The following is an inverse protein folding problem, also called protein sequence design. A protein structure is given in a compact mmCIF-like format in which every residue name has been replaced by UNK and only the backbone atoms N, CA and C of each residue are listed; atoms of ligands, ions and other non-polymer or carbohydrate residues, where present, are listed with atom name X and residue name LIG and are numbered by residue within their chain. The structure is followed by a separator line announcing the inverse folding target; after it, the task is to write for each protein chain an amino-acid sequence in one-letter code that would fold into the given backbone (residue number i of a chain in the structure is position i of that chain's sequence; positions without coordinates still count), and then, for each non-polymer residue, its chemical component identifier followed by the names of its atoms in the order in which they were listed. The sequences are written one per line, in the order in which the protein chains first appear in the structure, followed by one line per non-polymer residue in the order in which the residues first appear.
data_IF_673453549984
#
_entry.id   IF_673453549984
#
_cell.length_a   1.000
_cell.length_b   1.000
_cell.length_c   1.000
_cell.angle_alpha   90.00
_cell.angle_beta   90.00
_cell.angle_gamma   90.00
#
_symmetry.space_group_name_H-M   'P 1'
#
loop_
_entity.id
_entity.type
_entity.pdbx_description
1 polymer ?
#
# COMPACT_ATOMS: atom_id res chain seq x y z
N UNK A 1 -1.94 -38.71 -1.85
CA UNK A 1 -2.89 -38.32 -2.15
C UNK A 1 -3.66 -37.71 -0.76
N UNK A 2 -3.13 -37.67 0.52
CA UNK A 2 -4.39 -36.99 1.57
C UNK A 2 -3.49 -35.95 1.79
N UNK A 3 -2.34 -35.91 1.94
CA UNK A 3 -1.80 -34.23 2.49
C UNK A 3 -2.30 -33.14 1.76
N UNK A 4 -2.54 -33.10 0.63
CA UNK A 4 -3.29 -31.94 -0.35
C UNK A 4 -4.82 -31.48 0.38
N UNK A 5 -5.72 -32.69 1.08
CA UNK A 5 -6.92 -32.34 1.34
C UNK A 5 -7.24 -31.37 2.64
N UNK A 6 -5.83 -31.56 3.77
CA UNK A 6 -6.07 -31.31 4.92
C UNK A 6 -5.64 -29.80 4.35
N UNK A 7 -4.88 -29.15 4.00
CA UNK A 7 -4.11 -27.76 3.69
C UNK A 7 -5.06 -26.83 2.85
N UNK A 8 -6.11 -27.63 1.68
CA UNK A 8 -7.50 -26.47 1.47
C UNK A 8 -8.31 -26.67 2.30
N UNK A 9 -8.71 -27.47 3.22
CA UNK A 9 -9.68 -27.34 4.52
C UNK A 9 -9.62 -26.48 5.63
N UNK A 10 -7.62 -26.38 5.71
CA UNK A 10 -7.40 -25.22 6.66
C UNK A 10 -7.48 -23.60 5.74
N UNK A 11 -7.16 -23.93 4.86
CA UNK A 11 -7.59 -22.45 4.00
C UNK A 11 -8.74 -21.92 4.16
N UNK A 12 -9.86 -22.64 3.65
CA UNK A 12 -10.98 -22.20 3.98
C UNK A 12 -11.60 -21.91 5.31
N UNK A 13 -10.74 -23.09 6.70
CA UNK A 13 -11.45 -22.27 7.84
C UNK A 13 -10.73 -21.06 8.62
N UNK A 14 -9.46 -20.92 7.78
CA UNK A 14 -8.95 -19.04 7.76
C UNK A 14 -9.94 -18.46 7.66
N UNK A 15 -10.14 -18.63 5.89
CA UNK A 15 -10.98 -17.56 5.12
C UNK A 15 -12.67 -17.43 6.37
N UNK A 16 -13.27 -18.08 6.54
CA UNK A 16 -13.90 -18.55 7.11
C UNK A 16 -14.01 -17.39 8.59
N UNK A 17 -12.68 -17.86 9.18
CA UNK A 17 -12.85 -17.39 10.41
C UNK A 17 -12.36 -15.92 10.33
N UNK A 18 -11.90 -15.15 9.49
CA UNK A 18 -11.70 -13.92 9.13
C UNK A 18 -13.31 -13.79 8.49
N UNK A 19 -13.94 -13.99 8.08
CA UNK A 19 -15.60 -13.66 7.69
C UNK A 19 -16.40 -13.00 9.20
N UNK A 20 -16.02 -14.12 10.11
CA UNK A 20 -16.87 -14.12 11.46
C UNK A 20 -16.48 -12.98 12.47
N UNK A 21 -14.98 -13.01 11.91
CA UNK A 21 -14.53 -11.26 13.10
C UNK A 21 -15.09 -10.18 12.79
N UNK A 22 -15.54 -9.86 11.56
CA UNK A 22 -15.99 -8.54 10.57
C UNK A 22 -17.35 -8.49 11.14
N UNK A 23 -18.12 -9.12 11.94
CA UNK A 23 -19.94 -9.08 12.01
C UNK A 23 -20.11 -7.66 13.24
N UNK A 24 -19.22 -7.72 14.25
CA UNK A 24 -19.13 -6.67 15.29
C UNK A 24 -18.96 -5.03 15.13
N UNK A 25 -18.19 -4.97 14.25
CA UNK A 25 -18.40 -3.35 14.14
C UNK A 25 -19.06 -2.93 12.65
N UNK A 26 -20.02 -1.94 13.12
CA UNK A 26 -21.06 -1.13 12.73
C UNK A 26 -20.33 0.13 12.26
N UNK A 27 -19.18 -0.45 11.56
CA UNK A 27 -18.76 1.22 10.22
C UNK A 27 -19.84 1.11 9.57
N UNK A 28 -20.23 2.53 9.50
CA UNK A 28 -21.13 3.01 8.10
C UNK A 28 -20.34 2.64 7.04
N UNK A 29 -20.71 1.33 5.80
CA UNK A 29 -20.63 1.64 4.37
C UNK A 29 -20.54 2.93 3.69
N UNK A 30 -19.90 3.38 3.18
CA UNK A 30 -19.55 4.46 2.39
C UNK A 30 -20.52 3.88 1.15
N UNK A 31 -20.98 4.98 0.72
CA UNK A 31 -21.82 4.70 -0.56
C UNK A 31 -21.17 5.22 -1.85
N UNK A 32 -20.69 4.50 -1.92
CA UNK A 32 -19.21 4.36 -3.10
C UNK A 32 -20.07 3.56 -4.75
N UNK A 33 -20.20 3.64 -5.39
CA UNK A 33 -20.28 3.10 -6.36
C UNK A 33 -19.94 2.05 -6.52
N UNK A 34 -20.43 0.27 -6.42
CA UNK A 34 -20.08 -0.59 -6.11
C UNK A 34 -19.72 -1.34 -7.50
N UNK A 35 -18.29 -0.63 -7.56
CA UNK A 35 -17.76 -1.76 -8.67
C UNK A 35 -17.45 -3.21 -8.60
N UNK A 36 -18.33 -4.05 -9.99
CA UNK A 36 -17.70 -5.06 -10.11
C UNK A 36 -16.63 -5.44 -9.92
N UNK A 37 -16.88 -6.61 -9.36
CA UNK A 37 -14.77 -7.47 -8.93
C UNK A 37 -14.40 -8.02 -10.28
N UNK A 38 -13.22 -7.83 -11.03
CA UNK A 38 -12.66 -8.55 -11.75
C UNK A 38 -13.20 -10.13 -11.88
N UNK A 39 -13.36 -11.11 -12.91
CA UNK A 39 -13.36 -12.02 -12.58
C UNK A 39 -12.19 -12.35 -13.13
N UNK A 40 -11.97 -13.75 -12.00
CA UNK A 40 -10.72 -14.84 -11.81
C UNK A 40 -10.68 -15.78 -13.00
N UNK A 41 -9.91 -15.89 -14.46
CA UNK A 41 -10.57 -17.21 -15.66
C UNK A 41 -9.98 -18.31 -15.33
N UNK A 42 -8.60 -18.09 -14.57
CA UNK A 42 -7.73 -19.09 -14.05
C UNK A 42 -6.86 -18.47 -13.06
N UNK A 43 -6.61 -19.52 -12.05
CA UNK A 43 -5.72 -19.30 -10.87
C UNK A 43 -4.81 -20.87 -11.14
N UNK A 44 -3.44 -20.53 -11.14
CA UNK A 44 -1.94 -21.16 -11.72
C UNK A 44 -0.84 -20.82 -10.89
N UNK A 45 -0.97 -22.12 -10.00
CA UNK A 45 0.71 -21.81 -9.13
C UNK A 45 1.92 -21.80 -10.21
N UNK A 46 2.98 -20.86 -9.75
CA UNK A 46 3.91 -21.03 -10.20
C UNK A 46 5.00 -21.04 -9.40
N UNK A 47 6.11 -21.55 -9.57
CA UNK A 47 7.39 -21.83 -8.78
C UNK A 47 7.98 -21.17 -8.84
N UNK A 48 8.00 -20.03 -9.88
CA UNK A 48 9.17 -19.16 -10.33
C UNK A 48 8.16 -17.86 -9.60
N UNK A 49 8.54 -17.02 -9.03
CA UNK A 49 7.49 -15.59 -9.18
C UNK A 49 7.86 -14.60 -10.21
N UNK A 50 6.80 -14.21 -10.71
CA UNK A 50 6.55 -13.20 -11.61
C UNK A 50 6.92 -11.99 -11.07
N UNK A 51 7.03 -12.28 -9.76
CA UNK A 51 7.06 -10.73 -9.15
C UNK A 51 8.72 -11.32 -8.97
N UNK A 52 9.74 -10.25 -9.41
CA UNK A 52 10.95 -10.23 -9.18
C UNK A 52 11.66 -9.75 -7.74
N UNK A 53 11.50 -11.57 -6.92
CA UNK A 53 12.17 -11.10 -5.80
C UNK A 53 13.08 -12.10 -5.47
N UNK A 54 14.01 -11.82 -5.06
CA UNK A 54 15.09 -12.60 -4.56
C UNK A 54 15.13 -12.84 -3.02
N UNK A 55 15.34 -14.43 -2.76
CA UNK A 55 15.66 -14.93 -1.53
C UNK A 55 17.17 -14.60 -1.20
N UNK A 56 17.66 -13.62 -0.39
CA UNK A 56 18.97 -13.89 -0.12
C UNK A 56 19.47 -14.56 1.56
N UNK A 57 20.59 -15.48 1.48
CA UNK A 57 21.02 -15.82 2.67
C UNK A 57 22.01 -15.16 3.20
N UNK A 58 22.00 -14.82 4.43
CA UNK A 58 22.78 -14.13 5.25
C UNK A 58 23.53 -14.77 6.31
N UNK A 59 25.07 -15.23 6.34
CA UNK A 59 25.43 -15.71 7.26
C UNK A 59 26.01 -14.67 8.14
N UNK A 60 25.62 -14.46 9.42
CA UNK A 60 25.53 -13.34 10.28
C UNK A 60 26.34 -13.85 11.43
N UNK A 61 27.32 -13.11 12.60
CA UNK A 61 28.33 -13.55 13.44
C UNK A 61 27.64 -12.07 14.32
N UNK A 62 27.13 -12.27 15.67
CA UNK A 62 26.52 -11.48 16.59
C UNK A 62 27.93 -11.18 17.28
N UNK A 63 27.30 -9.50 18.08
CA UNK A 63 28.22 -9.37 18.81
C UNK A 63 29.39 -10.38 20.10
N UNK A 64 28.27 -11.35 20.15
CA UNK A 64 28.32 -12.24 21.59
C UNK A 64 29.29 -13.62 20.45
N UNK A 65 29.69 -13.60 19.69
CA UNK A 65 30.10 -14.81 18.95
C UNK A 65 29.07 -15.71 18.17
N UNK A 66 27.97 -16.07 18.60
CA UNK A 66 26.52 -16.73 18.04
C UNK A 66 26.62 -15.88 16.40
N UNK A 67 26.65 -17.99 15.48
CA UNK A 67 26.36 -17.73 14.54
C UNK A 67 24.85 -17.89 14.41
N UNK A 68 24.58 -17.26 12.97
CA UNK A 68 22.82 -17.45 12.67
C UNK A 68 23.06 -17.56 11.21
N UNK A 69 22.04 -18.41 10.15
CA UNK A 69 21.88 -17.91 8.80
C UNK A 69 20.36 -17.21 8.80
N UNK A 70 20.41 -15.89 8.04
CA UNK A 70 19.19 -16.08 7.94
C UNK A 70 18.23 -15.77 6.69
N UNK A 71 17.22 -15.24 5.81
CA UNK A 71 16.91 -15.78 4.99
C UNK A 71 16.03 -13.63 5.23
N UNK A 72 16.36 -13.19 3.45
CA UNK A 72 15.39 -12.01 3.45
C UNK A 72 14.98 -12.06 2.14
N UNK A 73 14.10 -11.64 1.76
CA UNK A 73 13.48 -10.94 0.72
C UNK A 73 13.58 -9.91 0.19
N UNK A 74 14.53 -9.93 -1.62
CA UNK A 74 15.64 -8.39 -1.82
C UNK A 74 14.19 -8.14 -2.92
N UNK A 75 14.07 -6.72 -3.33
CA UNK A 75 13.08 -6.67 -4.93
C UNK A 75 14.61 -5.94 -5.42
N UNK A 76 14.21 -5.84 -6.35
CA UNK A 76 15.31 -5.37 -8.24
C UNK A 76 14.55 -3.86 -7.80
N UNK A 77 14.99 -2.66 -7.93
CA UNK A 77 15.14 -1.41 -8.07
C UNK A 77 15.08 -0.70 -6.68
N UNK A 78 14.91 0.86 -6.54
CA UNK A 78 14.87 1.97 -5.85
C UNK A 78 14.17 2.08 -4.49
N UNK A 79 13.09 0.83 -4.02
CA UNK A 79 12.31 1.38 -3.45
C UNK A 79 10.70 1.15 -3.85
N UNK A 80 10.22 2.24 -3.31
CA UNK A 80 8.41 2.87 -3.73
C UNK A 80 8.36 3.79 -2.74
N UNK A 81 7.27 4.73 -3.28
CA UNK A 81 6.77 5.65 -2.91
C UNK A 81 5.34 5.64 -2.02
N UNK A 82 5.51 6.60 -0.80
CA UNK A 82 3.98 6.47 -0.57
C UNK A 82 3.52 7.91 -0.50
N UNK A 83 2.55 8.60 -1.43
CA UNK A 83 1.81 10.18 -1.28
C UNK A 83 1.02 10.60 -0.32
N UNK A 84 1.18 11.47 0.53
CA UNK A 84 -0.14 12.05 1.26
C UNK A 84 -0.97 13.00 0.40
N UNK A 85 -1.42 13.31 -0.53
CA UNK A 85 -1.96 14.09 -1.43
C UNK A 85 -2.71 14.99 -0.75
N UNK A 86 -2.11 16.20 -0.41
CA UNK A 86 -3.35 17.24 0.34
C UNK A 86 -4.00 18.33 -0.78
N UNK A 87 -4.98 17.87 -0.76
CA UNK A 87 -6.04 19.08 -1.80
C UNK A 87 -6.23 19.92 -1.20
N UNK A 88 -6.36 20.78 0.28
CA UNK A 88 -6.47 21.55 0.86
C UNK A 88 -6.04 21.15 2.40
N UNK A 89 -5.61 22.52 3.05
CA UNK A 89 -5.32 21.93 4.66
C UNK A 89 -5.32 21.19 5.44
N UNK A 90 -7.11 20.22 5.23
CA UNK A 90 -7.34 19.75 5.68
C UNK A 90 -8.44 17.94 5.27
N UNK A 91 -7.77 18.30 3.93
CA UNK A 91 -9.01 17.28 2.78
C UNK A 91 -7.44 16.54 2.10
N UNK A 92 -7.32 14.92 2.82
CA UNK A 92 -6.29 14.37 1.72
C UNK A 92 -7.05 13.67 0.72
N UNK A 93 -6.50 13.27 -0.30
CA UNK A 93 -6.97 12.33 -1.82
C UNK A 93 -6.49 11.17 -1.37
N UNK A 94 -7.17 10.43 -1.47
CA UNK A 94 -7.22 8.23 -1.37
C UNK A 94 -7.47 7.96 -2.44
N UNK A 95 -7.33 6.87 -3.01
CA UNK A 95 -7.06 6.07 -4.63
C UNK A 95 -8.09 4.70 -4.08
N UNK A 96 -8.75 4.34 -5.07
CA UNK A 96 -9.35 2.90 -4.59
C UNK A 96 -8.59 2.34 -5.62
N UNK A 97 -8.05 1.54 -5.57
CA UNK A 97 -7.41 -0.08 -6.15
C UNK A 97 -7.85 -1.02 -6.09
N UNK A 98 -8.05 -1.85 -7.44
CA UNK A 98 -8.26 -3.35 -7.32
C UNK A 98 -6.82 -4.08 -6.56
N UNK A 99 -7.10 -4.64 -5.42
CA UNK A 99 -5.76 -5.35 -4.94
C UNK A 99 -6.11 -6.95 -4.92
N UNK A 100 -5.17 -7.36 -6.12
CA UNK A 100 -5.07 -8.76 -6.65
C UNK A 100 -4.79 -9.82 -5.24
N UNK A 101 -3.71 -9.32 -4.15
CA UNK A 101 -3.71 -10.10 -3.12
C UNK A 101 -5.10 -10.52 -1.85
N UNK A 102 -5.48 -9.77 -1.91
CA UNK A 102 -6.67 -10.10 -1.26
C UNK A 102 -8.32 -9.99 -2.08
N UNK A 103 -7.88 -9.76 -3.16
CA UNK A 103 -9.14 -10.14 -4.31
C UNK A 103 -10.60 -8.87 -3.97
N UNK A 104 -10.16 -7.71 -3.74
CA UNK A 104 -11.04 -6.45 -3.56
C UNK A 104 -10.95 -4.85 -4.39
N UNK A 105 -11.56 -4.09 -4.07
CA UNK A 105 -10.78 -2.68 -3.93
C UNK A 105 -10.70 -2.40 -2.63
N UNK A 106 -9.59 -1.68 -2.65
CA UNK A 106 -8.99 -0.90 -1.10
C UNK A 106 -9.06 0.20 -1.97
N UNK A 107 -9.28 1.10 -0.55
CA UNK A 107 -9.07 2.44 -0.39
C UNK A 107 -7.30 3.07 0.20
N UNK A 108 -6.66 3.56 -0.30
CA UNK A 108 -5.48 4.05 -0.10
C UNK A 108 -4.85 5.22 -0.55
N UNK A 109 -3.61 5.45 -0.25
CA UNK A 109 -2.99 6.21 -1.00
C UNK A 109 -2.41 5.96 -1.54
N UNK A 110 -1.70 7.19 -2.52
CA UNK A 110 -0.79 6.70 -3.92
C UNK A 110 0.62 6.53 -3.55
N UNK A 111 0.39 5.37 -4.39
CA UNK A 111 1.55 4.69 -4.01
C UNK A 111 1.87 3.55 -5.48
N UNK A 112 3.55 4.03 -5.64
CA UNK A 112 3.94 3.40 -6.97
C UNK A 112 5.79 3.10 -6.48
N UNK A 113 6.59 2.42 -7.72
CA UNK A 113 7.99 1.82 -7.53
C UNK A 113 8.46 3.34 -7.62
N UNK A 114 9.75 3.54 -7.16
CA UNK A 114 10.79 4.39 -8.05
C UNK A 114 11.53 4.03 -9.24
N UNK A 115 11.48 4.15 -10.65
CA UNK A 115 11.90 4.18 -11.62
C UNK A 115 13.32 4.61 -11.27
N UNK A 116 13.98 3.37 -12.56
CA UNK A 116 15.98 3.67 -12.59
C UNK A 116 16.20 5.33 -13.18
N UNK A 117 16.67 5.41 -11.74
CA UNK A 117 17.25 7.35 -12.47
C UNK A 117 16.19 8.10 -11.47
N UNK A 118 14.91 7.71 -11.41
CA UNK A 118 14.14 8.39 -10.51
C UNK A 118 14.67 8.85 -8.75
N UNK A 119 14.60 10.31 -8.36
CA UNK A 119 14.41 10.48 -7.22
C UNK A 119 13.24 10.03 -6.80
N UNK A 120 12.64 9.81 -5.29
CA UNK A 120 11.36 9.30 -4.44
C UNK A 120 10.80 10.69 -5.02
N UNK A 121 10.57 12.09 -5.08
CA UNK A 121 10.32 13.31 -5.25
C UNK A 121 9.96 13.39 -6.25
N UNK A 122 10.73 13.21 -7.68
CA UNK A 122 10.28 12.54 -8.88
C UNK A 122 8.85 11.45 -8.91
N UNK A 123 9.64 10.16 -8.13
CA UNK A 123 8.19 8.84 -8.84
C UNK A 123 7.05 9.35 -7.81
N UNK A 124 7.33 10.53 -6.64
CA UNK A 124 5.71 11.02 -6.06
C UNK A 124 4.98 12.02 -6.84
N UNK A 125 5.80 12.31 -7.60
CA UNK A 125 5.10 13.33 -8.77
C UNK A 125 4.43 12.60 -9.85
N UNK A 126 4.75 11.93 -10.86
CA UNK A 126 4.75 10.86 -11.51
C UNK A 126 3.36 9.87 -11.10
N UNK A 127 3.46 9.33 -10.09
CA UNK A 127 2.71 8.44 -9.65
C UNK A 127 1.27 8.97 -9.17
N UNK A 128 1.52 10.32 -8.70
CA UNK A 128 0.03 11.47 -7.99
C UNK A 128 -0.41 11.61 -9.37
N UNK A 129 -0.31 11.98 -10.44
CA UNK A 129 -0.34 12.19 -11.59
C UNK A 129 -1.49 10.98 -12.33
N UNK A 130 -0.78 9.56 -12.33
CA UNK A 130 -0.87 8.64 -13.11
C UNK A 130 -2.06 8.43 -12.64
N UNK A 131 -2.37 8.44 -10.84
CA UNK A 131 -3.06 7.70 -9.88
C UNK A 131 -4.30 8.68 -9.81
N UNK A 132 -3.96 10.03 -9.52
CA UNK A 132 -4.63 10.44 -8.95
C UNK A 132 -5.34 12.18 -9.53
N UNK A 133 -4.26 12.23 -10.41
CA UNK A 133 -4.88 13.06 -11.84
C UNK A 133 -4.45 14.85 -11.28
N UNK A 134 -3.17 14.62 -10.39
CA UNK A 134 -2.30 15.80 -10.04
C UNK A 134 -1.01 16.04 -9.82
N UNK A 135 -0.57 17.08 -10.24
CA UNK A 135 0.87 17.05 -9.85
C UNK A 135 0.63 18.07 -8.67
N UNK A 136 1.71 18.33 -7.93
CA UNK A 136 1.97 19.31 -6.47
C UNK A 136 3.43 20.01 -6.85
N UNK A 137 3.00 21.28 -6.59
CA UNK A 137 4.26 22.62 -6.74
C UNK A 137 5.25 22.22 -5.02
N UNK A 138 4.36 21.38 -4.58
CA UNK A 138 5.28 21.52 -2.68
C UNK A 138 5.26 19.90 -2.80
N UNK A 139 6.17 19.07 -2.86
CA UNK A 139 6.56 17.62 -2.29
C UNK A 139 7.64 18.13 -1.45
N UNK A 140 7.27 17.14 -0.32
CA UNK A 140 8.36 17.28 0.82
C UNK A 140 8.58 15.54 1.00
N UNK A 141 9.39 14.91 1.28
CA UNK A 141 10.07 13.87 2.00
C UNK A 141 10.23 13.68 3.36
N UNK A 142 9.30 12.72 4.19
CA UNK A 142 8.67 12.84 5.54
C UNK A 142 10.03 11.81 5.81
N UNK A 143 9.97 11.00 5.32
CA UNK A 143 10.58 9.73 6.24
C UNK A 143 11.09 8.20 5.19
N UNK A 144 11.73 7.52 5.20
CA UNK A 144 11.80 6.17 4.78
C UNK A 144 10.68 5.59 6.29
N UNK A 145 10.17 4.45 5.09
CA UNK A 145 9.22 3.14 5.74
C UNK A 145 9.82 2.17 5.26
N UNK A 146 9.98 0.64 6.60
CA UNK A 146 9.75 -0.55 6.18
C UNK A 146 8.33 -1.19 6.57
N UNK A 147 8.27 -2.19 5.70
CA UNK A 147 7.15 -3.07 5.60
C UNK A 147 7.23 -4.17 6.69
N UNK A 148 8.18 -5.08 6.47
CA UNK A 148 8.27 -6.52 7.18
C UNK A 148 10.03 -6.29 7.20
N UNK A 149 10.89 -5.43 8.17
CA UNK A 149 11.68 -5.46 8.04
C UNK A 149 12.49 -6.42 8.50
N UNK A 150 11.88 -7.30 9.56
CA UNK A 150 12.84 -8.88 9.75
C UNK A 150 12.81 -9.71 8.64
N UNK A 151 12.87 -9.59 7.69
CA UNK A 151 12.67 -10.64 6.37
C UNK A 151 12.60 -9.98 4.85
N UNK A 152 12.39 -8.57 5.21
CA UNK A 152 11.77 -7.75 3.62
C UNK A 152 13.41 -6.31 3.67
N UNK A 153 13.86 -6.21 2.61
CA UNK A 153 14.97 -5.04 2.85
C UNK A 153 13.89 -4.28 1.78
N UNK A 154 12.72 -4.44 1.40
CA UNK A 154 12.11 -3.36 1.07
C UNK A 154 11.71 -1.91 1.47
N UNK A 155 11.92 -0.81 1.22
CA UNK A 155 11.65 0.59 1.72
C UNK A 155 10.69 1.34 0.41
N UNK A 156 9.77 2.17 1.45
CA UNK A 156 8.72 3.01 1.26
C UNK A 156 9.04 4.63 1.71
N UNK A 157 9.21 5.33 0.89
CA UNK A 157 9.57 6.93 1.06
C UNK A 157 8.14 7.76 1.48
N UNK A 158 8.00 7.90 2.28
CA UNK A 158 6.70 8.85 2.26
C UNK A 158 7.30 10.37 2.54
N UNK A 159 6.13 10.90 1.26
CA UNK A 159 6.18 11.99 0.54
C UNK A 159 4.62 12.48 0.83
N UNK A 160 4.77 13.70 1.56
CA UNK A 160 3.89 14.56 1.71
C UNK A 160 3.81 15.83 0.32
N UNK A 161 2.73 15.97 -0.27
CA UNK A 161 2.27 16.85 -1.26
C UNK A 161 1.31 17.70 -1.27
N UNK A 162 1.51 18.99 -1.43
CA UNK A 162 0.84 20.02 -1.61
C UNK A 162 0.77 21.52 -2.73
N UNK A 163 -0.31 21.94 -2.45
CA UNK A 163 -0.14 22.81 -3.49
C UNK A 163 -1.13 22.07 -4.61
N UNK A 164 -2.06 21.10 -4.70
CA UNK A 164 -1.94 20.38 -6.05
C UNK A 164 -2.47 21.27 -6.98
N UNK A 165 -2.31 21.18 -8.65
CA UNK A 165 -2.76 21.57 -9.47
C UNK A 165 -3.22 20.18 -10.44
N UNK A 166 -4.08 20.21 -11.64
CA UNK A 166 -4.90 19.13 -11.77
C UNK A 166 -3.65 19.38 -13.14
N UNK A 167 -3.47 17.96 -13.62
CA UNK A 167 -2.68 17.00 -14.41
C UNK A 167 -2.11 15.91 -14.15
N UNK A 168 -3.04 15.47 -15.46
CA UNK A 168 -2.99 13.27 -15.63
C UNK A 168 -2.09 13.15 -16.63
N UNK A 169 -1.04 12.11 -15.80
CA UNK A 169 -0.43 11.37 -17.06
C UNK A 169 -1.03 9.90 -17.55
N UNK A 170 -1.03 9.32 -18.20
CA UNK A 170 -1.49 7.90 -18.61
C UNK A 170 -0.49 7.01 -17.62
N UNK A 171 -0.96 6.10 -16.30
CA UNK A 171 -1.34 5.32 -15.77
C UNK A 171 -0.82 4.10 -16.66
N UNK A 172 -0.19 2.65 -15.61
CA UNK A 172 -0.36 1.15 -16.11
C UNK A 172 -1.85 0.50 -15.73
N UNK A 173 -2.42 1.17 -14.78
CA UNK A 173 -3.80 0.65 -14.05
C UNK A 173 -4.48 0.12 -15.04
N UNK A 174 -5.42 -0.96 -15.03
CA UNK A 174 -6.40 -1.87 -16.46
C UNK A 174 -7.84 -0.46 -16.52
N UNK A 175 -7.75 0.08 -15.48
CA UNK A 175 -8.70 0.74 -15.01
C UNK A 175 -8.56 2.11 -14.28
N UNK A 176 -9.24 3.31 -14.75
CA UNK A 176 -9.22 4.76 -13.87
C UNK A 176 -9.52 4.72 -12.57
N UNK A 177 -8.67 4.64 -12.04
CA UNK A 177 -8.76 4.79 -10.31
C UNK A 177 -9.79 5.71 -9.87
N UNK A 178 -10.56 5.27 -8.92
CA UNK A 178 -11.58 6.32 -8.19
C UNK A 178 -10.80 7.22 -7.17
N UNK A 179 -10.79 8.12 -7.65
CA UNK A 179 -10.31 9.28 -6.02
C UNK A 179 -11.40 9.93 -5.45
N UNK A 180 -10.87 9.31 -4.20
CA UNK A 180 -11.74 9.97 -3.25
C UNK A 180 -11.51 10.77 -2.05
N UNK A 181 -11.98 12.17 -1.51
CA UNK A 181 -11.38 13.24 -1.16
C UNK A 181 -11.60 12.89 0.60
N UNK A 182 -10.88 12.88 1.83
CA UNK A 182 -11.34 12.01 3.08
C UNK A 182 -10.24 13.67 3.96
N UNK A 183 -11.85 14.05 4.74
CA UNK A 183 -11.06 15.14 5.99
C UNK A 183 -10.42 14.19 6.92
N UNK A 184 -9.23 15.31 7.33
CA UNK A 184 -7.98 14.46 7.91
C UNK A 184 -9.07 14.36 9.60
N UNK A 185 -10.00 15.10 9.85
CA UNK A 185 -10.52 15.55 10.86
C UNK A 185 -11.49 13.61 11.41
N UNK A 186 -11.89 13.44 10.00
CA UNK A 186 -12.50 12.01 9.85
C UNK A 186 -11.77 11.20 9.63
N UNK A 187 -10.37 10.87 10.67
CA UNK A 187 -9.59 9.75 9.85
C UNK A 187 -9.72 8.65 10.88
N UNK A 188 -10.36 8.52 12.33
CA UNK A 188 -10.94 7.74 13.20
C UNK A 188 -12.09 6.64 12.33
N UNK A 189 -12.99 7.49 11.44
CA UNK A 189 -13.66 7.07 10.50
C UNK A 189 -13.36 5.91 9.75
N UNK A 190 -12.07 6.51 9.04
CA UNK A 190 -11.28 5.97 7.83
C UNK A 190 -10.42 4.59 8.77
N UNK A 191 -10.16 4.57 9.35
CA UNK A 191 -8.97 4.01 10.11
C UNK A 191 -10.05 2.29 10.67
N UNK A 192 -11.17 2.60 10.97
CA UNK A 192 -12.32 1.24 10.94
C UNK A 192 -12.69 1.39 10.17
N UNK A 193 -12.30 1.35 8.70
CA UNK A 193 -12.93 0.87 7.50
C UNK A 193 -12.66 -0.65 6.87
N UNK A 194 -13.52 -1.26 6.20
CA UNK A 194 -12.70 -2.54 6.18
C UNK A 194 -11.94 -2.83 4.19
N UNK A 195 -12.04 -1.76 4.24
CA UNK A 195 -11.87 -1.62 2.87
C UNK A 195 -10.72 -0.57 2.81
N UNK A 196 -10.18 -0.16 4.15
CA UNK A 196 -9.13 0.46 4.19
C UNK A 196 -8.41 0.31 5.31
N UNK A 197 -7.41 -0.93 4.79
CA UNK A 197 -6.24 -1.88 5.62
C UNK A 197 -4.99 -2.01 5.07
N UNK A 198 -4.83 -1.34 3.90
CA UNK A 198 -3.33 -1.09 3.78
C UNK A 198 -2.11 -0.65 4.88
N UNK A 199 -1.05 -1.03 5.03
CA UNK A 199 -0.76 -0.38 6.30
C UNK A 199 0.70 0.23 6.51
N UNK A 200 0.70 0.56 5.10
CA UNK A 200 1.68 1.76 4.99
C UNK A 200 0.71 3.15 4.81
N UNK A 201 -0.33 2.92 4.24
CA UNK A 201 -1.49 4.09 3.71
C UNK A 201 -1.65 4.63 5.50
N UNK A 202 -2.07 3.46 6.32
CA UNK A 202 -2.53 3.98 7.76
C UNK A 202 -1.15 4.46 8.32
N UNK A 203 -0.17 3.86 8.00
CA UNK A 203 1.21 4.42 9.20
C UNK A 203 1.31 5.94 8.44
N UNK A 204 1.60 6.01 7.10
CA UNK A 204 1.84 7.26 6.22
C UNK A 204 0.71 8.51 6.79
N UNK A 205 -0.67 8.72 6.81
CA UNK A 205 -1.74 9.43 7.63
C UNK A 205 -1.27 10.07 8.92
N UNK A 206 -0.58 8.53 9.52
CA UNK A 206 -0.98 9.28 11.12
C UNK A 206 0.81 10.02 11.26
N UNK A 207 1.31 9.98 10.45
CA UNK A 207 3.34 10.45 10.05
C UNK A 207 2.48 12.04 9.52
N UNK A 208 1.70 11.98 8.52
CA UNK A 208 1.61 13.37 7.82
C UNK A 208 0.44 13.80 8.95
N UNK A 209 -0.56 13.27 9.45
CA UNK A 209 -1.26 14.31 10.71
C UNK A 209 0.19 15.17 12.00
N UNK A 210 0.40 14.11 12.06
CA UNK A 210 1.75 14.52 13.45
C UNK A 210 2.17 16.11 12.92
N UNK A 211 3.27 15.54 11.82
CA UNK A 211 4.04 16.45 10.68
C UNK A 211 3.35 17.57 10.47
N UNK A 212 1.71 17.90 10.25
CA UNK A 212 1.38 19.37 10.10
C UNK A 212 0.74 19.77 11.17
N UNK A 213 0.19 18.97 11.91
CA UNK A 213 0.08 19.46 13.40
C UNK A 213 1.07 20.10 13.76
N UNK A 214 2.27 20.05 13.77
CA UNK A 214 3.53 20.87 14.03
C UNK A 214 4.19 21.99 13.56
N UNK A 215 3.57 22.17 11.99
CA UNK A 215 4.35 22.99 11.44
C UNK A 215 3.15 24.00 11.46
N UNK A 216 2.11 23.99 11.90
CA UNK A 216 0.88 25.25 12.56
C UNK A 216 1.28 25.82 13.76
#
# INVERSE_FOLDING_TARGET
MQSGLLAFRAHEQVLRSVHSIGRRCNAPRAAGVSRPLPIIHALRERGESAIERKVEELDLEFSNGERRVFHRLTSPGHGAVVVVPMLDAQTVLLVREYAAGVHRYELGLVKGRIDAGETPLQAADRELKEEAGYGARQLQLLRAMTLAPTYMSHQSWLVLAQDLYPEKLAGDEPEDLEVVPWKLAELDQLMLREDFSEGRSLAALFIAREWLGRAG
#
